data_IF_002367792647
#
_entry.id   IF_002367792647
#
_cell.length_a   1.000
_cell.length_b   1.000
_cell.length_c   1.000
_cell.angle_alpha   90.00
_cell.angle_beta   90.00
_cell.angle_gamma   90.00
#
_symmetry.space_group_name_H-M   'P 1'
#
loop_
_entity.id
_entity.type
_entity.pdbx_description
1 polymer ?
#
# COMPACT_ATOMS: atom_id res chain seq x y z
N UNK A 1 10.43 8.05 -30.60
CA UNK A 1 9.39 7.04 -29.74
C UNK A 1 9.69 8.11 -28.19
N UNK A 2 8.28 8.52 -27.98
CA UNK A 2 8.73 9.02 -26.68
C UNK A 2 8.18 7.86 -25.86
N UNK A 3 8.50 7.29 -25.07
CA UNK A 3 8.01 6.79 -23.97
C UNK A 3 7.64 6.95 -22.30
N UNK A 4 6.71 7.09 -22.53
CA UNK A 4 5.65 7.47 -20.79
C UNK A 4 6.31 6.82 -20.34
N UNK A 5 7.42 8.18 -19.22
CA UNK A 5 7.81 7.14 -18.39
C UNK A 5 6.83 7.60 -16.65
N UNK A 6 6.67 5.39 -17.25
CA UNK A 6 5.45 4.75 -16.37
C UNK A 6 6.52 4.92 -15.23
N UNK A 7 5.73 5.68 -14.16
CA UNK A 7 5.94 6.05 -12.70
C UNK A 7 5.85 4.36 -12.49
N UNK A 8 6.87 4.05 -11.70
CA UNK A 8 7.28 2.43 -11.44
C UNK A 8 6.42 2.96 -9.57
N UNK A 9 5.18 2.55 -9.20
CA UNK A 9 5.14 2.05 -8.26
C UNK A 9 6.67 2.05 -6.92
N UNK A 10 7.10 2.31 -5.58
CA UNK A 10 7.21 2.68 -5.23
C UNK A 10 7.16 2.04 -3.82
N UNK A 11 8.13 0.97 -3.40
CA UNK A 11 7.53 -0.04 -2.04
C UNK A 11 8.65 0.54 -0.51
N UNK A 12 7.63 1.16 0.34
CA UNK A 12 8.65 1.89 1.56
C UNK A 12 8.94 0.09 2.08
N UNK A 13 8.79 -1.01 1.97
CA UNK A 13 9.60 -2.43 2.18
C UNK A 13 8.20 -3.41 1.77
N UNK A 14 9.28 -4.41 1.58
CA UNK A 14 8.45 -5.85 1.27
C UNK A 14 9.08 -6.84 1.73
N UNK A 15 8.01 -8.19 1.91
CA UNK A 15 8.67 -9.00 2.72
C UNK A 15 7.92 -10.35 2.01
N UNK A 16 8.95 -11.01 1.69
CA UNK A 16 8.60 -12.09 0.70
C UNK A 16 8.52 -13.33 1.45
N UNK A 17 7.91 -14.38 1.52
CA UNK A 17 7.35 -16.13 2.39
C UNK A 17 7.42 -17.11 0.85
N UNK A 18 9.04 -17.61 0.97
CA UNK A 18 9.12 -18.31 0.16
C UNK A 18 8.95 -20.19 0.58
N UNK A 19 7.95 -20.77 0.26
CA UNK A 19 7.44 -21.87 0.76
C UNK A 19 7.58 -23.24 0.15
N UNK A 20 7.63 -24.32 0.35
CA UNK A 20 8.05 -25.79 -0.07
C UNK A 20 9.24 -26.02 -0.90
N UNK A 21 9.50 -27.06 -1.78
CA UNK A 21 10.73 -27.56 -2.10
C UNK A 21 11.29 -26.19 -2.56
N UNK A 22 12.82 -26.57 -2.29
CA UNK A 22 13.78 -25.40 -2.96
C UNK A 22 13.59 -23.91 -2.40
N UNK A 23 12.70 -23.56 -1.49
CA UNK A 23 12.47 -22.40 -0.91
C UNK A 23 13.72 -21.96 -0.19
N UNK A 24 14.82 -22.60 0.38
CA UNK A 24 15.95 -21.76 0.70
C UNK A 24 16.47 -21.70 -0.31
N UNK A 25 16.59 -21.59 -1.32
CA UNK A 25 16.99 -21.46 -2.52
C UNK A 25 16.71 -20.65 -3.51
N UNK A 26 15.61 -20.55 -3.62
CA UNK A 26 14.77 -19.64 -4.33
C UNK A 26 15.22 -18.15 -4.95
N UNK A 27 15.63 -17.93 -5.84
CA UNK A 27 16.37 -16.53 -6.58
C UNK A 27 15.10 -14.94 -5.93
N UNK A 28 15.22 -14.34 -5.13
CA UNK A 28 14.97 -13.47 -4.63
C UNK A 28 15.20 -11.86 -5.29
N UNK A 29 16.51 -12.09 -6.14
CA UNK A 29 16.92 -10.86 -6.73
C UNK A 29 16.68 -9.56 -7.15
N UNK A 30 15.12 -10.17 -7.74
CA UNK A 30 14.40 -8.87 -8.95
C UNK A 30 13.83 -8.34 -7.46
N UNK A 31 13.43 -8.98 -6.34
CA UNK A 31 12.79 -7.46 -5.37
C UNK A 31 13.30 -7.44 -4.73
N UNK A 32 14.95 -7.39 -4.64
CA UNK A 32 15.66 -6.84 -4.07
C UNK A 32 16.28 -5.36 -4.98
N UNK A 33 15.45 -5.16 -5.84
CA UNK A 33 16.56 -3.53 -7.14
C UNK A 33 15.84 -2.46 -6.01
N UNK A 34 16.84 -2.03 -5.71
CA UNK A 34 16.88 -0.52 -5.19
C UNK A 34 15.85 0.29 -6.24
N UNK A 35 15.77 -0.03 -7.04
CA UNK A 35 14.86 1.56 -8.06
C UNK A 35 13.46 1.14 -7.48
N UNK A 36 13.21 -0.50 -6.93
CA UNK A 36 12.33 -0.58 -6.42
C UNK A 36 11.74 0.01 -5.11
N UNK A 37 12.35 0.75 -4.43
CA UNK A 37 12.09 1.33 -3.20
C UNK A 37 13.21 2.89 -3.20
N UNK A 38 12.48 3.70 -1.96
CA UNK A 38 13.04 4.90 -1.58
C UNK A 38 14.33 4.96 -1.17
N UNK A 39 15.30 5.57 -1.24
CA UNK A 39 16.87 5.71 -0.67
C UNK A 39 17.25 5.79 0.53
N UNK A 40 15.90 5.66 1.33
CA UNK A 40 15.93 6.03 2.79
C UNK A 40 15.77 4.91 3.22
N UNK A 41 14.68 3.95 2.67
CA UNK A 41 14.25 2.78 3.47
C UNK A 41 15.58 2.07 4.47
N UNK A 42 15.21 1.63 5.50
CA UNK A 42 16.30 0.98 6.28
C UNK A 42 16.61 -0.70 6.11
N UNK A 43 15.15 -0.75 5.40
CA UNK A 43 15.27 -2.80 5.30
C UNK A 43 14.48 -2.76 3.76
N UNK A 44 14.57 -2.54 2.88
CA UNK A 44 13.94 -2.63 1.50
C UNK A 44 12.95 -3.97 1.36
N UNK A 45 13.81 -4.95 1.77
CA UNK A 45 13.64 -6.40 1.42
C UNK A 45 13.90 -7.08 2.38
N UNK A 46 12.43 -8.06 3.42
CA UNK A 46 13.04 -9.17 4.03
C UNK A 46 12.68 -10.28 3.20
N UNK A 47 13.47 -11.56 3.57
CA UNK A 47 13.28 -12.86 2.96
C UNK A 47 13.08 -13.66 3.93
N UNK A 48 11.63 -14.42 3.82
CA UNK A 48 11.39 -15.73 5.08
C UNK A 48 11.51 -16.78 4.45
N UNK A 49 11.74 -18.02 4.54
CA UNK A 49 11.32 -19.33 3.77
C UNK A 49 10.91 -20.36 5.40
N UNK A 50 10.65 -21.87 4.04
CA UNK A 50 10.02 -22.91 5.33
C UNK A 50 9.61 -24.09 4.16
N UNK A 51 10.66 -25.39 4.48
CA UNK A 51 10.75 -26.36 3.37
C UNK A 51 8.68 -27.06 3.59
N UNK A 52 8.19 -26.38 4.49
CA UNK A 52 6.84 -26.97 4.70
C UNK A 52 5.95 -26.58 3.51
N UNK A 53 5.50 -27.50 2.90
CA UNK A 53 4.51 -26.79 1.85
C UNK A 53 3.01 -26.43 1.95
N UNK A 54 2.44 -24.82 1.57
CA UNK A 54 1.22 -24.41 1.75
C UNK A 54 0.35 -24.92 1.07
N UNK A 55 -1.26 -25.11 1.60
CA UNK A 55 -2.10 -25.46 0.44
C UNK A 55 -2.17 -26.30 -0.60
N UNK A 56 -1.22 -27.65 0.16
CA UNK A 56 -0.79 -28.68 -1.21
C UNK A 56 -0.20 -28.06 -2.59
N UNK A 57 0.11 -26.80 -2.50
CA UNK A 57 1.04 -26.55 -3.51
C UNK A 57 2.97 -27.06 -2.69
N UNK A 58 3.30 -27.58 -3.94
CA UNK A 58 4.95 -28.01 -4.22
C UNK A 58 5.84 -26.80 -3.72
N UNK A 59 5.50 -25.68 -4.00
CA UNK A 59 6.43 -24.22 -4.11
C UNK A 59 4.79 -23.07 -3.72
N UNK A 60 5.32 -22.33 -3.16
CA UNK A 60 4.84 -20.74 -2.98
C UNK A 60 4.96 -19.99 -2.85
N UNK A 61 5.27 -18.31 -3.20
CA UNK A 61 5.52 -17.65 -2.72
C UNK A 61 4.67 -16.89 -2.40
N UNK A 62 4.51 -15.70 -1.32
CA UNK A 62 3.45 -14.53 -0.95
C UNK A 62 4.30 -13.36 -1.04
N UNK A 63 3.86 -12.35 -1.36
CA UNK A 63 4.76 -11.03 -1.73
C UNK A 63 3.54 -10.31 -0.46
N UNK A 64 4.35 -10.08 0.60
CA UNK A 64 3.96 -8.54 1.60
C UNK A 64 4.39 -7.06 1.26
N UNK A 65 3.75 -6.04 0.59
CA UNK A 65 4.47 -5.27 -0.46
C UNK A 65 4.00 -4.00 0.83
N UNK A 66 4.69 -2.90 1.42
CA UNK A 66 4.05 -1.40 1.95
C UNK A 66 4.57 -0.76 1.05
N UNK A 67 3.19 -0.47 0.06
CA UNK A 67 3.56 0.18 -1.04
C UNK A 67 2.47 1.52 -1.76
N UNK A 68 2.77 1.96 -2.33
CA UNK A 68 1.67 3.28 -3.30
C UNK A 68 0.39 2.93 -4.03
N UNK A 69 0.45 1.67 -4.32
CA UNK A 69 -0.93 1.17 -5.40
C UNK A 69 -1.58 1.62 -4.57
N UNK A 70 -2.00 1.41 -2.89
CA UNK A 70 -3.40 2.12 -2.66
C UNK A 70 -3.83 3.53 -2.87
N UNK A 71 -2.65 3.91 -2.95
CA UNK A 71 -2.79 5.77 -3.18
C UNK A 71 -3.98 5.90 -4.09
N UNK A 72 -4.32 5.58 -5.70
CA UNK A 72 -5.06 5.97 -6.50
C UNK A 72 -6.51 5.69 -5.98
N UNK A 73 -6.85 4.23 -5.74
CA UNK A 73 -8.04 4.23 -5.13
C UNK A 73 -8.43 5.06 -3.69
N UNK A 74 -7.83 5.12 -2.52
CA UNK A 74 -8.19 5.92 -1.75
C UNK A 74 -8.14 7.69 -1.81
N UNK A 75 -7.68 8.07 -2.69
CA UNK A 75 -7.36 9.25 -3.51
C UNK A 75 -9.26 9.46 -4.32
N UNK A 76 -9.39 8.38 -5.10
CA UNK A 76 -10.49 8.62 -5.49
C UNK A 76 -11.86 8.53 -4.00
N UNK A 77 -11.78 7.93 -3.70
CA UNK A 77 -12.19 7.58 -1.96
C UNK A 77 -12.54 9.27 -1.51
N UNK A 78 -10.90 9.43 -1.18
CA UNK A 78 -11.40 10.97 -0.67
C UNK A 78 -11.73 11.79 -1.19
N UNK A 79 -11.75 11.89 -2.59
CA UNK A 79 -12.60 13.06 -3.39
C UNK A 79 -13.64 12.77 -3.31
N UNK A 80 -14.45 11.64 -3.07
CA UNK A 80 -16.31 11.13 -3.21
C UNK A 80 -16.66 11.39 -1.89
N UNK A 81 -15.63 11.42 -0.70
CA UNK A 81 -15.94 11.76 0.69
C UNK A 81 -16.40 13.68 0.97
N UNK A 82 -15.58 14.30 -0.07
CA UNK A 82 -15.20 15.72 -0.10
C UNK A 82 -17.02 16.18 -0.44
N UNK A 83 -17.09 15.40 -1.78
CA UNK A 83 -18.23 15.85 -2.92
C UNK A 83 -19.55 15.31 -1.93
N UNK A 84 -19.68 14.78 -1.06
CA UNK A 84 -20.60 13.63 -0.12
C UNK A 84 -21.09 15.09 0.52
N UNK A 85 -19.81 15.11 1.57
CA UNK A 85 -19.99 16.18 2.49
C UNK A 85 -19.89 17.27 2.67
N UNK A 86 -19.80 17.95 1.27
CA UNK A 86 -20.19 19.56 0.44
C UNK A 86 -21.93 19.29 0.22
N UNK A 87 -22.37 18.09 -0.04
CA UNK A 87 -23.71 18.22 -0.40
C UNK A 87 -24.66 17.87 0.71
N UNK A 88 -23.77 17.69 2.35
CA UNK A 88 -23.92 17.18 3.41
C UNK A 88 -25.31 15.84 3.73
N UNK A 89 -24.67 15.10 2.83
CA UNK A 89 -25.29 13.87 2.14
C UNK A 89 -24.61 13.13 3.75
N UNK A 90 -26.14 12.59 4.48
CA UNK A 90 -26.28 11.68 5.32
C UNK A 90 -25.57 12.00 6.42
N UNK A 91 -25.16 13.48 6.46
CA UNK A 91 -24.25 14.19 7.76
C UNK A 91 -24.76 14.37 8.91
N UNK A 92 -26.61 13.88 9.23
CA UNK A 92 -27.64 13.85 10.28
C UNK A 92 -27.28 12.71 11.35
N UNK A 93 -26.88 10.69 10.37
CA UNK A 93 -26.65 10.04 10.75
C UNK A 93 -25.37 9.82 11.44
N UNK A 94 -24.20 10.63 11.03
CA UNK A 94 -23.24 10.89 12.14
C UNK A 94 -23.14 12.29 12.82
N UNK A 95 -23.94 13.07 12.76
CA UNK A 95 -24.11 14.32 13.76
C UNK A 95 -25.02 13.14 15.64
N UNK A 96 -25.89 12.66 15.03
CA UNK A 96 -26.21 11.88 15.92
C UNK A 96 -25.44 10.63 17.20
N UNK A 97 -24.47 10.71 16.51
CA UNK A 97 -22.89 9.93 16.70
C UNK A 97 -22.41 10.55 17.58
N UNK A 98 -21.95 12.00 17.62
CA UNK A 98 -21.22 12.96 18.04
C UNK A 98 -20.26 13.14 16.76
N UNK A 99 -20.30 12.96 15.67
CA UNK A 99 -19.15 13.31 14.51
C UNK A 99 -20.38 14.47 13.98
N UNK A 100 -19.45 15.78 13.81
CA UNK A 100 -20.10 16.99 12.66
C UNK A 100 -18.67 17.21 11.90
N UNK A 101 -19.20 18.52 11.59
CA UNK A 101 -18.14 18.92 10.11
C UNK A 101 -16.43 19.00 10.90
N UNK A 102 -16.00 19.73 11.68
CA UNK A 102 -14.77 19.42 12.44
C UNK A 102 -14.08 17.89 12.51
N UNK A 103 -14.92 17.50 13.26
CA UNK A 103 -13.93 15.26 12.93
C UNK A 103 -14.25 15.15 11.58
N UNK A 104 -15.03 15.46 10.37
CA UNK A 104 -14.41 15.25 8.96
C UNK A 104 -13.44 15.53 8.79
N UNK A 105 -13.30 17.03 8.76
CA UNK A 105 -12.36 18.02 8.06
C UNK A 105 -11.00 17.27 8.94
N UNK A 106 -10.87 16.81 9.94
CA UNK A 106 -9.63 16.23 10.42
C UNK A 106 -9.44 14.61 9.92
N UNK A 107 -10.64 14.50 9.90
CA UNK A 107 -10.40 12.98 8.70
C UNK A 107 -9.82 13.07 7.97
N UNK A 108 -10.39 14.15 7.05
CA UNK A 108 -10.06 14.02 5.34
C UNK A 108 -8.75 14.43 5.57
N UNK A 109 -8.11 15.21 6.40
CA UNK A 109 -6.58 15.72 6.19
C UNK A 109 -5.58 14.48 6.94
N UNK A 110 -6.17 13.64 7.68
CA UNK A 110 -5.67 12.64 8.12
C UNK A 110 -5.45 11.95 6.73
N UNK A 111 -6.28 11.45 6.00
CA UNK A 111 -6.30 10.69 4.89
C UNK A 111 -5.00 11.16 3.76
N UNK A 112 -5.23 13.05 3.80
CA UNK A 112 -4.13 13.93 2.39
C UNK A 112 -2.87 13.50 3.12
N UNK A 113 -2.38 13.88 4.10
CA UNK A 113 -1.05 13.50 4.62
C UNK A 113 -0.76 11.89 4.36
N UNK A 114 -1.51 11.15 4.83
CA UNK A 114 -1.09 9.65 4.20
C UNK A 114 -0.94 9.60 3.01
N UNK A 115 -1.45 10.05 2.10
CA UNK A 115 -1.64 9.90 0.61
C UNK A 115 -0.23 10.72 0.31
N UNK A 116 -0.18 12.28 0.87
CA UNK A 116 1.60 12.98 0.47
C UNK A 116 2.52 12.10 0.78
N UNK A 117 2.76 11.65 2.05
CA UNK A 117 3.66 10.69 2.50
C UNK A 117 4.12 9.75 1.47
N UNK A 118 3.41 8.79 1.27
CA UNK A 118 3.14 7.75 0.40
C UNK A 118 3.40 8.42 -1.11
N UNK A 119 2.83 9.31 -1.49
CA UNK A 119 3.49 9.93 -2.81
C UNK A 119 4.37 10.45 -3.04
N UNK A 120 5.49 10.84 -2.08
CA UNK A 120 6.77 11.60 -1.79
C UNK A 120 7.75 10.62 -1.27
N UNK A 121 7.50 9.54 -1.30
CA UNK A 121 8.46 8.30 -1.55
C UNK A 121 8.88 8.19 -2.40
#
# INVERSE_FOLDING_TARGET
AGGMSRHATRCLSSMLFLRGRGADTADASALADLRLYPRWAPQPLTVSWSPAPFNRYEMSATLLSNCQTPCPPIGRMLARAYQMHAAGAYAHQYAEHGVGAGEFEEAFSRVEDVLAAYRSM
#
